data_IF_172891344062
#
_entry.id   IF_172891344062
#
_cell.length_a   1.000
_cell.length_b   1.000
_cell.length_c   1.000
_cell.angle_alpha   90.00
_cell.angle_beta   90.00
_cell.angle_gamma   90.00
#
_symmetry.space_group_name_H-M   'P 1'
#
loop_
_entity.id
_entity.type
_entity.pdbx_description
1 polymer ?
#
# COMPACT_ATOMS: atom_id res chain seq x y z
N UNK A 1 0.28 9.82 -27.84
CA UNK A 1 1.52 10.47 -28.42
C UNK A 1 1.93 11.41 -27.25
N UNK A 2 3.64 11.28 -27.25
CA UNK A 2 4.41 12.06 -26.30
C UNK A 2 4.42 13.42 -26.84
N UNK A 3 4.32 14.31 -26.42
CA UNK A 3 4.66 15.58 -26.60
C UNK A 3 6.11 15.64 -27.28
N UNK A 4 6.83 16.72 -27.86
CA UNK A 4 8.06 17.14 -28.21
C UNK A 4 9.07 17.06 -27.03
N UNK A 5 8.62 17.95 -26.06
CA UNK A 5 9.42 18.02 -24.78
C UNK A 5 9.68 16.61 -23.99
N UNK A 6 8.33 15.92 -24.01
CA UNK A 6 8.23 14.19 -22.92
C UNK A 6 9.06 13.57 -24.18
N UNK A 7 9.35 13.50 -25.32
CA UNK A 7 10.29 13.02 -27.13
C UNK A 7 11.52 13.02 -25.98
N UNK A 8 11.67 14.69 -25.84
CA UNK A 8 13.61 14.58 -25.09
C UNK A 8 13.75 14.02 -23.91
N UNK A 9 12.89 14.30 -23.55
CA UNK A 9 13.18 14.07 -21.49
C UNK A 9 13.23 12.22 -22.16
N UNK A 10 12.18 11.51 -22.89
CA UNK A 10 12.34 10.56 -23.26
C UNK A 10 14.00 9.92 -23.72
N UNK A 11 14.36 10.45 -24.38
CA UNK A 11 15.95 10.43 -25.06
C UNK A 11 16.93 10.66 -23.91
N UNK A 12 16.72 11.61 -23.07
CA UNK A 12 17.65 12.19 -22.33
C UNK A 12 18.18 10.88 -21.15
N UNK A 13 16.75 10.17 -20.86
CA UNK A 13 16.26 8.91 -19.34
C UNK A 13 17.21 7.61 -20.45
N UNK A 14 17.28 7.36 -21.65
CA UNK A 14 17.53 6.15 -22.73
C UNK A 14 19.03 6.34 -22.92
N UNK A 15 19.45 8.03 -23.33
CA UNK A 15 21.03 8.11 -22.43
C UNK A 15 21.10 7.79 -21.15
N UNK A 16 21.11 7.56 -20.28
CA UNK A 16 21.42 7.19 -19.22
C UNK A 16 20.75 5.75 -18.78
N UNK A 17 20.77 5.35 -19.74
CA UNK A 17 20.31 3.56 -19.49
C UNK A 17 18.82 3.37 -18.38
N UNK A 18 18.11 4.57 -19.11
CA UNK A 18 16.77 4.13 -18.19
C UNK A 18 15.80 3.98 -19.17
N UNK A 19 14.26 3.12 -18.94
CA UNK A 19 13.61 3.24 -19.86
C UNK A 19 12.39 3.65 -19.02
N UNK A 20 11.52 4.61 -19.70
CA UNK A 20 10.78 5.68 -19.26
C UNK A 20 9.59 4.95 -18.13
N UNK A 21 9.06 4.31 -18.93
CA UNK A 21 8.19 3.19 -17.26
C UNK A 21 9.10 2.78 -16.05
N UNK A 22 9.89 2.71 -16.06
CA UNK A 22 11.00 1.98 -14.86
C UNK A 22 11.91 2.91 -14.49
N UNK A 23 11.90 4.11 -14.83
CA UNK A 23 13.12 5.12 -14.62
C UNK A 23 12.26 5.85 -12.99
N UNK A 24 11.33 5.78 -12.72
CA UNK A 24 11.25 6.54 -11.46
C UNK A 24 11.52 5.06 -10.21
N UNK A 25 11.46 3.95 -10.72
CA UNK A 25 11.23 2.78 -9.58
C UNK A 25 12.58 2.70 -9.66
N UNK A 26 13.64 2.63 -10.14
CA UNK A 26 14.92 2.51 -10.59
C UNK A 26 15.71 3.39 -9.47
N UNK A 27 15.45 5.05 -9.82
CA UNK A 27 15.77 6.32 -9.05
C UNK A 27 15.20 5.78 -7.42
N UNK A 28 14.25 5.22 -7.24
CA UNK A 28 13.40 5.42 -6.11
C UNK A 28 14.45 3.72 -5.21
N UNK A 29 14.92 2.74 -5.52
CA UNK A 29 16.10 1.63 -5.43
C UNK A 29 16.89 2.23 -5.12
N UNK A 30 17.74 3.01 -6.14
CA UNK A 30 19.12 3.39 -5.55
C UNK A 30 18.91 4.25 -4.55
N UNK A 31 17.80 5.45 -4.33
CA UNK A 31 18.09 6.44 -2.96
C UNK A 31 17.24 5.47 -2.09
N UNK A 32 16.22 4.78 -2.09
CA UNK A 32 15.94 4.06 -0.74
C UNK A 32 16.08 2.91 -0.52
N UNK A 33 16.90 2.67 0.45
CA UNK A 33 17.64 0.96 1.25
C UNK A 33 16.74 1.04 2.51
N UNK A 34 15.67 0.22 2.80
CA UNK A 34 15.60 -0.32 3.80
C UNK A 34 16.56 -0.42 4.65
N UNK A 35 16.22 -0.31 5.98
CA UNK A 35 17.39 -0.77 7.54
C UNK A 35 17.04 -1.72 7.39
N UNK A 36 17.97 -2.36 8.52
CA UNK A 36 17.73 -3.77 8.86
C UNK A 36 16.21 -3.88 9.81
N UNK A 37 16.01 -2.75 10.46
CA UNK A 37 14.55 -2.52 11.80
C UNK A 37 13.73 -2.92 10.91
N UNK A 38 13.70 -1.95 9.78
CA UNK A 38 12.16 -2.34 8.83
C UNK A 38 12.14 -3.63 7.95
N UNK A 39 13.40 -4.32 7.66
CA UNK A 39 13.38 -5.85 7.32
C UNK A 39 13.05 -6.96 8.20
N UNK A 40 13.60 -6.27 9.33
CA UNK A 40 13.17 -7.18 10.34
C UNK A 40 11.40 -7.71 10.42
N UNK A 41 10.55 -6.26 10.88
CA UNK A 41 9.57 -6.43 10.86
C UNK A 41 8.43 -6.97 9.52
N UNK A 42 9.21 -7.60 8.42
CA UNK A 42 8.84 -8.02 7.55
C UNK A 42 8.94 -9.66 7.91
N UNK A 43 9.96 -9.97 8.38
CA UNK A 43 10.85 -11.28 8.39
C UNK A 43 8.98 -12.57 8.78
N UNK A 44 9.33 -13.14 8.12
CA UNK A 44 8.64 -14.20 8.00
C UNK A 44 6.84 -14.01 6.97
N UNK A 45 6.50 -12.97 7.57
CA UNK A 45 5.52 -11.89 6.45
C UNK A 45 5.38 -12.06 4.53
N UNK A 46 6.57 -11.84 4.65
CA UNK A 46 7.08 -12.42 2.85
C UNK A 46 7.35 -13.68 2.72
N UNK A 47 8.20 -14.70 3.49
CA UNK A 47 7.59 -15.81 3.19
C UNK A 47 6.31 -16.82 3.14
N UNK A 48 5.36 -16.11 3.49
CA UNK A 48 4.09 -16.53 3.67
C UNK A 48 3.40 -15.84 2.66
N UNK A 49 3.84 -14.65 2.18
CA UNK A 49 3.13 -13.88 0.92
C UNK A 49 3.54 -14.73 -0.14
N UNK A 50 4.74 -14.66 0.01
CA UNK A 50 6.01 -15.57 -1.84
C UNK A 50 5.58 -16.79 -1.18
N UNK A 51 5.13 -17.48 -0.73
CA UNK A 51 4.86 -19.12 -0.73
C UNK A 51 5.01 -19.83 -2.02
N UNK A 52 6.22 -21.15 -2.07
CA UNK A 52 5.88 -21.78 -3.48
C UNK A 52 4.54 -21.88 -4.46
N UNK A 53 4.40 -21.23 -5.31
CA UNK A 53 2.75 -21.30 -5.99
C UNK A 53 2.21 -20.21 -5.66
N UNK A 54 2.43 -19.48 -4.87
CA UNK A 54 1.39 -18.32 -4.69
C UNK A 54 1.89 -17.56 -5.63
N UNK A 55 0.89 -16.25 -5.72
CA UNK A 55 0.84 -15.18 -6.77
C UNK A 55 0.16 -14.29 -5.23
N UNK A 56 0.99 -13.09 -5.39
CA UNK A 56 0.66 -11.66 -4.08
C UNK A 56 -0.17 -10.98 -5.15
N UNK A 57 -1.48 -10.24 -4.67
CA UNK A 57 -2.03 -8.92 -5.19
C UNK A 57 -2.47 -8.46 -3.83
N UNK A 58 -1.55 -6.99 -3.68
CA UNK A 58 -1.49 -5.99 -3.11
C UNK A 58 -2.56 -5.14 -3.08
N UNK A 59 -3.47 -4.95 -1.76
CA UNK A 59 -4.92 -3.93 -2.16
C UNK A 59 -4.45 -2.98 -0.90
N UNK A 60 -4.55 -2.10 -1.32
CA UNK A 60 -4.28 -0.85 -0.70
C UNK A 60 -5.91 -0.22 -0.20
N UNK A 61 -6.11 0.06 0.90
CA UNK A 61 -7.33 0.25 1.48
C UNK A 61 -7.37 1.34 2.41
N UNK A 62 -7.48 2.61 2.22
CA UNK A 62 -7.29 4.05 3.23
C UNK A 62 -8.76 4.39 3.33
N UNK A 63 -9.26 4.77 4.52
CA UNK A 63 -10.11 4.57 5.13
C UNK A 63 -10.01 6.07 5.96
N UNK A 64 -11.20 7.08 5.41
CA UNK A 64 -10.50 8.69 5.79
C UNK A 64 -10.64 8.59 6.68
N UNK A 65 -10.32 10.64 7.27
CA UNK A 65 -9.97 10.58 8.76
C UNK A 65 -11.51 10.78 9.43
N UNK A 66 -12.80 10.86 8.66
CA UNK A 66 -13.52 10.57 9.49
C UNK A 66 -14.37 9.59 9.82
N UNK A 67 -13.76 8.53 8.98
CA UNK A 67 -14.19 7.23 9.49
C UNK A 67 -13.36 5.67 10.65
N UNK A 68 -12.39 6.17 10.78
CA UNK A 68 -11.51 5.53 11.58
C UNK A 68 -11.27 6.25 12.90
N UNK A 69 -10.96 7.66 12.63
CA UNK A 69 -10.21 8.54 14.00
C UNK A 69 -11.08 8.66 15.53
N UNK A 70 -12.42 8.75 15.10
CA UNK A 70 -13.47 9.12 16.12
C UNK A 70 -13.32 7.94 17.51
N UNK A 71 -12.17 6.71 17.01
CA UNK A 71 -12.14 6.18 17.66
C UNK A 71 -10.98 5.89 18.76
N UNK A 72 -9.94 6.79 18.27
CA UNK A 72 -8.74 6.65 19.16
C UNK A 72 -8.55 7.93 20.23
N UNK A 73 -9.90 7.80 21.31
CA UNK A 73 -9.62 8.37 22.16
C UNK A 73 -8.39 8.25 22.78
N UNK A 74 -8.18 9.10 24.28
CA UNK A 74 -6.73 9.27 24.97
C UNK A 74 -6.59 7.23 25.47
N UNK A 75 -7.33 6.80 25.85
CA UNK A 75 -8.09 5.22 26.16
C UNK A 75 -7.52 4.63 25.87
N UNK A 76 -6.79 4.35 24.00
CA UNK A 76 -6.60 3.56 23.40
C UNK A 76 -7.88 3.31 22.33
N UNK A 77 -7.05 2.18 21.41
CA UNK A 77 -7.67 1.46 20.36
C UNK A 77 -9.49 1.04 20.70
N UNK A 78 -11.02 2.05 20.65
CA UNK A 78 -11.68 1.45 20.63
C UNK A 78 -11.92 0.41 19.86
N UNK A 79 -12.82 -0.54 20.77
CA UNK A 79 -13.18 -1.68 19.78
C UNK A 79 -14.15 -1.25 18.81
N UNK A 80 -14.15 -1.52 17.33
CA UNK A 80 -15.47 -1.22 16.31
C UNK A 80 -16.37 -2.17 16.71
N UNK A 81 -17.88 -1.42 17.01
CA UNK A 81 -18.97 -2.74 16.72
C UNK A 81 -18.80 -3.32 15.22
N UNK A 82 -19.52 -4.47 15.50
CA UNK A 82 -19.99 -5.22 14.20
C UNK A 82 -20.55 -4.72 12.74
N UNK A 83 -21.43 -3.23 13.76
CA UNK A 83 -22.18 -2.68 12.47
C UNK A 83 -20.80 -1.59 11.88
N UNK A 84 -19.85 -1.35 12.21
CA UNK A 84 -18.81 -0.28 12.12
C UNK A 84 -17.96 -1.09 11.37
N UNK A 85 -17.82 -2.16 11.22
CA UNK A 85 -16.78 -3.17 10.81
C UNK A 85 -17.36 -3.06 9.37
N UNK A 86 -18.82 -3.87 9.36
CA UNK A 86 -19.34 -3.89 7.96
C UNK A 86 -19.54 -2.52 7.09
N UNK A 87 -19.58 -1.53 7.83
CA UNK A 87 -19.34 -0.02 7.14
C UNK A 87 -18.06 -0.11 6.25
N UNK A 88 -16.95 -0.60 6.94
CA UNK A 88 -15.54 -0.45 6.16
C UNK A 88 -15.41 -1.29 5.45
N UNK A 89 -16.58 -2.24 5.49
CA UNK A 89 -16.20 -3.17 4.32
C UNK A 89 -16.92 -3.14 2.88
N UNK A 90 -17.86 -2.12 3.01
CA UNK A 90 -18.56 -1.67 2.32
C UNK A 90 -18.00 -0.44 1.28
N UNK A 91 -17.19 -0.02 2.01
CA UNK A 91 -16.61 1.31 1.25
C UNK A 91 -15.02 0.54 0.80
N UNK A 92 -14.99 -0.46 1.72
CA UNK A 92 -13.26 -1.41 0.58
C UNK A 92 -13.38 -2.41 -0.47
N UNK A 93 -15.21 -2.58 -0.59
CA UNK A 93 -15.94 -3.56 -1.69
C UNK A 93 -15.14 -3.66 -3.33
N UNK A 94 -15.74 -1.73 -3.47
CA UNK A 94 -15.02 -1.88 -4.73
C UNK A 94 -13.46 -2.32 -5.19
N UNK A 95 -12.86 -2.33 -3.81
CA UNK A 95 -11.45 -2.71 -4.15
C UNK A 95 -11.04 -4.40 -4.14
N UNK A 96 -11.87 -5.00 -3.19
CA UNK A 96 -12.11 -6.01 -2.55
C UNK A 96 -12.58 -6.87 -4.28
N UNK A 97 -13.42 -6.69 -5.04
CA UNK A 97 -14.17 -6.72 -6.13
C UNK A 97 -13.20 -6.31 -7.28
N UNK A 98 -12.31 -5.24 -7.32
CA UNK A 98 -11.06 -5.40 -8.38
C UNK A 98 -10.26 -6.53 -7.97
N UNK A 99 -9.71 -6.87 -7.04
CA UNK A 99 -8.66 -7.90 -6.35
C UNK A 99 -9.39 -9.30 -6.69
N UNK A 100 -10.86 -9.70 -6.93
CA UNK A 100 -10.86 -10.86 -7.13
C UNK A 100 -11.56 -10.82 -8.79
N UNK A 101 -11.88 -9.99 -9.45
CA UNK A 101 -11.42 -9.91 -10.63
C UNK A 101 -10.12 -9.99 -11.84
N UNK A 102 -9.04 -9.58 -10.87
CA UNK A 102 -7.55 -9.42 -11.61
C UNK A 102 -7.51 -11.13 -11.18
N UNK A 103 -7.92 -11.67 -9.97
CA UNK A 103 -7.39 -13.55 -9.71
C UNK A 103 -8.09 -14.10 -10.99
N UNK A 104 -9.45 -13.76 -11.04
CA UNK A 104 -10.02 -14.18 -11.95
C UNK A 104 -9.62 -14.32 -13.11
N UNK A 105 -9.26 -13.48 -13.88
CA UNK A 105 -8.73 -13.50 -15.53
C UNK A 105 -6.90 -13.27 -15.68
N UNK A 106 -6.38 -13.08 -14.29
CA UNK A 106 -4.89 -13.44 -14.44
C UNK A 106 -4.05 -14.68 -14.23
N UNK A 107 -4.91 -15.14 -13.16
CA UNK A 107 -4.22 -16.10 -12.84
C UNK A 107 -5.17 -17.11 -12.22
N UNK A 108 -4.95 -18.22 -12.90
CA UNK A 108 -4.93 -19.48 -13.14
C UNK A 108 -4.90 -21.04 -12.42
N UNK A 109 -5.25 -21.65 -11.92
CA UNK A 109 -4.86 -23.06 -11.19
C UNK A 109 -3.52 -23.58 -11.71
N UNK A 110 -2.89 -23.88 -11.07
CA UNK A 110 -2.69 -24.13 -9.66
C UNK A 110 -2.02 -23.26 -9.09
N UNK A 111 -1.83 -21.70 -9.38
CA UNK A 111 -1.04 -20.52 -8.75
C UNK A 111 -2.13 -20.38 -7.65
N UNK A 112 -1.74 -20.15 -6.73
CA UNK A 112 -2.36 -19.85 -4.99
C UNK A 112 -2.81 -17.80 -5.40
N UNK A 113 -3.92 -17.78 -4.93
CA UNK A 113 -3.20 -15.79 -5.15
C UNK A 113 -3.40 -15.82 -3.40
N UNK A 114 -2.90 -14.74 -3.22
CA UNK A 114 -2.73 -14.25 -1.51
C UNK A 114 -3.25 -12.85 -1.85
N UNK A 115 -3.82 -12.64 -0.90
CA UNK A 115 -4.18 -10.81 -0.99
C UNK A 115 -3.22 -10.10 0.28
N UNK A 116 -2.29 -9.04 -0.35
CA UNK A 116 -2.01 -8.71 0.62
C UNK A 116 -2.63 -7.09 0.94
N UNK A 117 -3.24 -6.97 2.26
CA UNK A 117 -4.24 -6.16 2.66
C UNK A 117 -3.25 -4.74 3.35
N UNK A 118 -3.07 -3.61 2.88
CA UNK A 118 -2.70 -2.83 3.37
C UNK A 118 -4.12 -1.65 4.07
N UNK A 119 -4.38 -1.13 5.51
CA UNK A 119 -4.37 0.09 5.46
C UNK A 119 -4.37 0.51 6.70
N UNK A 120 -5.38 1.43 7.12
CA UNK A 120 -5.39 2.09 8.31
C UNK A 120 -5.69 1.90 9.63
N UNK A 121 -7.26 0.58 9.38
CA UNK A 121 -7.73 -0.15 10.11
C UNK A 121 -7.38 -1.36 10.90
N UNK A 122 -6.71 -1.76 11.83
CA UNK A 122 -6.41 -3.02 12.59
C UNK A 122 -7.86 -3.82 12.71
N UNK A 123 -8.91 -3.39 12.96
CA UNK A 123 -10.66 -4.25 13.22
C UNK A 123 -10.30 -4.76 11.67
N UNK A 124 -10.08 -4.08 10.23
CA UNK A 124 -10.50 -4.32 8.99
C UNK A 124 -10.21 -5.69 9.29
N UNK A 125 -8.57 -5.19 9.04
CA UNK A 125 -7.49 -6.26 8.56
C UNK A 125 -7.87 -7.50 9.84
N UNK A 126 -8.14 -7.97 11.06
CA UNK A 126 -8.31 -8.84 11.82
C UNK A 126 -9.99 -9.70 11.01
N UNK A 127 -11.02 -8.77 10.62
CA UNK A 127 -12.19 -9.04 9.78
C UNK A 127 -12.13 -10.10 9.05
N UNK A 128 -11.25 -9.59 7.97
CA UNK A 128 -10.70 -9.80 6.70
C UNK A 128 -9.70 -11.32 7.02
N UNK A 129 -8.73 -11.31 7.72
CA UNK A 129 -8.35 -12.27 8.20
C UNK A 129 -9.46 -13.72 8.72
N UNK A 130 -10.66 -12.86 9.44
CA UNK A 130 -11.47 -13.99 9.60
C UNK A 130 -12.54 -14.74 8.34
N UNK A 131 -12.85 -13.56 7.76
CA UNK A 131 -13.34 -14.05 6.77
C UNK A 131 -12.96 -14.68 5.22
N UNK A 132 -11.42 -14.56 4.57
CA UNK A 132 -10.62 -15.19 4.06
C UNK A 132 -9.91 -16.00 4.46
N UNK A 133 -9.08 -16.17 5.71
CA UNK A 133 -8.65 -17.17 6.13
C UNK A 133 -7.34 -17.20 5.74
N UNK A 134 -6.72 -18.11 5.01
CA UNK A 134 -5.18 -18.24 4.69
C UNK A 134 -5.09 -17.17 3.10
N UNK A 135 -6.47 -17.00 2.70
CA UNK A 135 -6.36 -16.20 1.14
C UNK A 135 -5.80 -14.55 1.67
N UNK A 136 -5.95 -14.15 2.65
CA UNK A 136 -5.65 -12.45 3.33
C UNK A 136 -4.13 -12.53 3.99
N UNK A 137 -2.98 -11.74 3.86
CA UNK A 137 -1.94 -11.68 4.86
C UNK A 137 -2.28 -10.07 5.06
N UNK A 138 -1.79 -9.83 6.07
CA UNK A 138 -1.68 -8.47 6.71
C UNK A 138 -0.96 -8.09 7.48
N UNK A 139 -0.03 -7.19 7.93
CA UNK A 139 0.70 -6.49 8.85
C UNK A 139 0.25 -6.43 10.11
N UNK A 140 0.15 -6.60 11.48
CA UNK A 140 -0.02 -5.96 12.83
C UNK A 140 0.03 -4.34 12.94
N UNK A 141 0.22 -3.77 11.70
CA UNK A 141 0.44 -2.34 12.17
C UNK A 141 -0.83 -1.81 11.91
N UNK A 142 -0.53 -0.53 12.49
CA UNK A 142 -1.58 0.71 12.23
C UNK A 142 -1.03 1.80 12.35
N UNK A 143 -0.98 1.80 10.99
CA UNK A 143 0.24 3.12 10.58
C UNK A 143 -0.39 4.32 10.75
N UNK A 144 0.16 5.56 11.65
CA UNK A 144 0.02 6.97 12.02
C UNK A 144 -0.54 7.90 11.09
N UNK A 145 -1.02 9.06 10.75
CA UNK A 145 -1.28 9.55 10.16
C UNK A 145 0.55 11.06 11.07
N UNK A 146 1.31 11.62 10.15
CA UNK A 146 2.42 11.98 11.21
C UNK A 146 2.56 13.40 11.66
N UNK A 147 1.49 14.04 11.15
CA UNK A 147 0.68 15.51 10.74
C UNK A 147 0.77 15.29 12.58
N UNK A 148 -0.09 14.76 12.97
CA UNK A 148 -0.43 14.85 14.48
C UNK A 148 1.16 13.80 15.56
N UNK A 149 2.26 13.58 14.29
CA UNK A 149 3.19 13.34 15.68
C UNK A 149 4.31 14.62 15.75
N UNK A 150 3.97 15.36 14.21
CA UNK A 150 4.87 16.64 14.47
C UNK A 150 4.44 17.72 15.29
N UNK A 151 3.38 18.06 15.17
CA UNK A 151 2.50 19.05 16.34
C UNK A 151 3.02 18.88 17.48
N UNK A 152 2.57 17.63 18.14
CA UNK A 152 3.39 17.18 19.72
C UNK A 152 4.47 17.66 19.61
N UNK A 153 5.66 16.91 18.98
CA UNK A 153 7.02 17.24 19.15
C UNK A 153 7.49 18.38 19.06
N UNK A 154 7.12 19.42 17.81
CA UNK A 154 7.92 20.97 17.54
C UNK A 154 7.34 21.65 19.04
N UNK A 155 5.86 21.55 19.70
CA UNK A 155 4.97 22.43 20.14
C UNK A 155 5.47 22.12 21.99
N UNK A 156 6.29 20.57 22.75
CA UNK A 156 6.41 20.63 23.80
C UNK A 156 8.14 20.17 23.84
N UNK A 157 8.52 19.74 24.56
CA UNK A 157 9.80 19.12 25.17
C UNK A 157 9.97 17.84 24.99
N UNK A 158 9.90 17.72 23.74
CA UNK A 158 9.58 16.16 23.46
C UNK A 158 10.50 15.43 24.11
N UNK A 159 9.50 13.78 24.98
CA UNK A 159 10.54 12.99 25.54
C UNK A 159 10.93 12.33 24.66
N UNK A 160 12.03 11.73 25.15
CA UNK A 160 12.71 10.72 24.07
C UNK A 160 11.47 9.16 23.44
N UNK A 161 10.82 9.12 24.40
CA UNK A 161 9.74 8.45 24.00
C UNK A 161 8.58 8.67 22.95
N UNK A 162 8.38 9.91 22.78
CA UNK A 162 7.97 10.54 21.59
C UNK A 162 8.22 9.92 20.22
N UNK A 163 9.75 10.38 20.52
CA UNK A 163 10.80 10.85 19.27
C UNK A 163 10.91 8.75 19.09
N UNK A 164 10.72 8.23 19.98
CA UNK A 164 11.40 6.83 19.74
C UNK A 164 9.79 6.22 18.96
N UNK A 165 8.52 6.46 19.62
CA UNK A 165 7.29 5.35 19.25
C UNK A 165 7.20 6.65 17.92
N UNK A 166 7.42 7.75 17.10
CA UNK A 166 7.60 8.50 16.06
C UNK A 166 8.55 7.45 14.87
N UNK A 167 9.42 7.11 15.70
CA UNK A 167 10.41 6.29 14.65
C UNK A 167 9.82 5.06 14.36
N UNK A 168 9.35 4.43 15.01
CA UNK A 168 8.97 3.22 15.30
C UNK A 168 7.74 3.17 14.17
N UNK A 169 6.35 4.21 14.27
CA UNK A 169 5.49 4.24 13.21
C UNK A 169 5.84 4.57 11.72
N UNK A 170 6.78 5.28 11.67
CA UNK A 170 7.46 5.28 10.13
C UNK A 170 8.28 4.14 9.86
N UNK A 171 8.95 3.31 10.96
CA UNK A 171 9.57 2.37 10.43
C UNK A 171 8.63 1.49 10.02
N UNK A 172 7.13 1.36 10.57
CA UNK A 172 5.55 0.60 10.60
C UNK A 172 5.23 0.91 8.78
N UNK A 173 5.24 1.41 8.81
CA UNK A 173 4.53 2.42 7.22
C UNK A 173 5.45 2.36 6.22
N UNK A 174 6.66 2.31 5.98
CA UNK A 174 8.02 1.74 5.55
C UNK A 174 8.27 0.50 5.10
N UNK A 175 7.40 -0.58 6.46
CA UNK A 175 7.42 -1.60 6.37
C UNK A 175 6.12 -2.24 5.31
N UNK A 176 4.84 -1.91 5.68
CA UNK A 176 4.06 -1.92 4.52
C UNK A 176 3.93 -1.49 3.23
N UNK A 177 4.65 -0.59 3.02
CA UNK A 177 5.07 -0.13 2.05
C UNK A 177 6.12 -0.93 1.03
N UNK A 178 7.35 -1.29 1.77
CA UNK A 178 8.26 -2.41 0.90
C UNK A 178 7.20 -3.82 0.78
N UNK A 179 6.16 -4.04 1.96
CA UNK A 179 5.69 -5.53 1.40
C UNK A 179 4.98 -5.22 0.33
N UNK A 180 4.10 -4.11 0.40
CA UNK A 180 3.40 -3.46 -0.60
C UNK A 180 4.34 -4.26 -1.93
N UNK A 181 5.29 -3.27 -2.30
CA UNK A 181 6.47 -3.02 -3.59
C UNK A 181 6.74 -4.87 -3.83
N UNK A 182 6.15 -5.45 -3.11
CA UNK A 182 6.90 -6.87 -3.41
C UNK A 182 5.69 -7.91 -4.52
N UNK A 183 4.26 -7.18 -4.08
CA UNK A 183 3.56 -8.18 -5.09
C UNK A 183 3.25 -7.96 -6.48
N UNK A 184 2.38 -8.85 -6.84
CA UNK A 184 2.44 -9.20 -8.13
C UNK A 184 1.55 -8.19 -8.83
N UNK A 185 0.41 -7.82 -8.28
CA UNK A 185 -0.06 -6.47 -8.88
C UNK A 185 -0.74 -6.03 -7.78
N UNK A 186 -1.09 -5.01 -8.48
CA UNK A 186 -1.71 -3.72 -7.22
C UNK A 186 -2.89 -3.00 -7.71
N UNK A 187 -4.07 -3.11 -6.52
CA UNK A 187 -5.06 -2.33 -6.69
C UNK A 187 -5.11 -1.74 -5.76
N UNK A 188 -5.31 -0.62 -5.97
CA UNK A 188 -4.72 1.36 -5.59
C UNK A 188 -5.71 2.00 -5.52
N UNK A 189 -6.14 2.78 -4.33
CA UNK A 189 -6.65 4.28 -4.31
C UNK A 189 -5.85 5.25 -5.19
N UNK A 190 -6.59 6.32 -5.48
CA UNK A 190 -5.25 7.18 -5.88
C UNK A 190 -4.48 8.08 -4.64
N UNK A 191 -3.38 7.15 -4.17
CA UNK A 191 -2.69 7.26 -3.48
C UNK A 191 -1.24 7.29 -3.56
N UNK A 192 -0.04 8.34 -3.34
CA UNK A 192 1.36 8.46 -3.50
C UNK A 192 1.94 7.65 -2.87
N UNK A 193 1.23 7.20 -1.90
CA UNK A 193 1.88 6.03 -1.18
C UNK A 193 2.05 4.63 -2.10
N UNK A 194 0.79 3.81 -2.65
CA UNK A 194 0.95 2.89 -3.25
C UNK A 194 1.65 2.94 -4.39
N UNK A 195 1.36 4.72 -4.73
CA UNK A 195 1.87 4.65 -6.15
C UNK A 195 3.46 4.46 -6.20
N UNK A 196 4.32 5.06 -5.10
CA UNK A 196 5.69 5.30 -5.23
C UNK A 196 5.92 3.30 -4.91
N UNK A 197 4.93 2.71 -4.09
CA UNK A 197 5.14 0.80 -3.93
C UNK A 197 5.51 -0.25 -5.08
N UNK A 198 4.36 0.87 -5.96
CA UNK A 198 3.92 0.34 -7.59
C UNK A 198 5.30 0.77 -8.41
N UNK A 199 5.86 1.81 -8.48
CA UNK A 199 6.59 2.19 -8.92
C UNK A 199 8.43 1.34 -8.22
N UNK A 200 8.20 1.17 -6.97
CA UNK A 200 9.91 0.27 -6.60
C UNK A 200 9.20 -0.63 -6.99
N UNK A 201 8.06 -2.03 -7.12
CA UNK A 201 8.02 -2.99 -7.67
C UNK A 201 9.02 -2.92 -9.21
N UNK A 202 8.86 -1.92 -9.90
CA UNK A 202 9.21 -2.42 -11.43
C UNK A 202 8.26 -2.69 -12.02
N UNK A 203 6.98 -3.00 -12.03
CA UNK A 203 5.44 -3.27 -12.10
C UNK A 203 4.99 -2.61 -13.01
N UNK A 204 5.24 -2.00 -14.12
CA UNK A 204 4.38 -0.44 -14.38
C UNK A 204 2.83 -0.84 -15.01
N UNK A 205 2.65 -2.71 -15.54
CA UNK A 205 1.68 -2.71 -16.19
C UNK A 205 0.76 -3.37 -15.19
N UNK A 206 1.15 -3.33 -13.73
CA UNK A 206 0.42 -4.23 -13.31
C UNK A 206 -0.71 -3.65 -11.69
N UNK A 207 -1.06 -2.24 -12.40
CA UNK A 207 -1.56 -1.25 -11.23
C UNK A 207 -2.70 -1.29 -11.53
N UNK A 208 -3.77 -1.05 -10.48
CA UNK A 208 -5.37 -1.09 -11.12
C UNK A 208 -5.93 0.08 -9.64
N UNK A 209 -7.00 0.76 -10.57
CA UNK A 209 -7.73 1.39 -9.22
C UNK A 209 -9.24 1.61 -9.79
N UNK A 210 -9.74 1.99 -8.62
CA UNK A 210 -11.41 1.43 -8.63
C UNK A 210 -11.87 3.29 -8.64
N UNK A 211 -10.92 4.41 -9.18
CA UNK A 211 -11.61 5.79 -8.92
C UNK A 211 -12.79 5.86 -9.80
N UNK A 212 -12.97 5.31 -10.88
CA UNK A 212 -14.39 5.76 -11.89
C UNK A 212 -15.41 4.94 -11.72
N UNK A 213 -15.65 3.81 -10.52
CA UNK A 213 -16.49 2.77 -10.61
C UNK A 213 -16.58 1.35 -10.63
N UNK A 214 -15.17 1.25 -12.01
CA UNK A 214 -15.14 -0.25 -12.32
C UNK A 214 -13.83 -0.36 -12.53
N UNK A 215 -13.23 -1.48 -12.25
CA UNK A 215 -11.86 -2.14 -12.35
C UNK A 215 -11.83 -2.85 -13.77
N UNK A 216 -10.60 -2.05 -14.43
CA UNK A 216 -10.95 -2.87 -15.78
C UNK A 216 -9.73 -4.34 -15.55
N UNK A 217 -9.99 -5.17 -15.43
CA UNK A 217 -8.29 -6.33 -15.40
C UNK A 217 -7.80 -6.25 -16.76
N UNK A 218 -7.96 -5.59 -17.74
CA UNK A 218 -7.55 -5.50 -19.46
C UNK A 218 -6.90 -4.03 -18.91
N UNK A 219 -7.03 -3.19 -18.44
CA UNK A 219 -6.64 -1.79 -18.48
C UNK A 219 -5.84 -1.39 -17.40
N UNK A 220 -4.82 -1.64 -17.38
CA UNK A 220 -4.14 -1.06 -15.97
C UNK A 220 -3.35 0.24 -15.90
N UNK A 221 -4.05 0.80 -15.15
CA UNK A 221 -3.75 2.52 -15.13
C UNK A 221 -2.45 2.82 -15.40
N UNK A 222 -2.38 3.75 -16.31
CA UNK A 222 -1.17 4.64 -16.32
C UNK A 222 -1.14 5.22 -14.99
N UNK A 223 0.21 4.67 -14.09
CA UNK A 223 0.82 5.08 -12.92
C UNK A 223 1.23 6.87 -12.82
N UNK A 224 1.03 7.50 -13.70
CA UNK A 224 1.41 8.56 -13.93
C UNK A 224 0.28 9.47 -13.52
N UNK A 225 -0.87 8.66 -13.82
CA UNK A 225 -2.46 9.43 -13.30
C UNK A 225 -2.64 9.12 -12.23
N UNK A 226 -1.94 8.66 -11.34
CA UNK A 226 -2.45 8.45 -9.83
C UNK A 226 -1.58 9.23 -9.07
N UNK A 227 -2.49 9.88 -7.95
CA UNK A 227 -2.02 10.82 -6.47
C UNK A 227 -0.34 10.87 -6.78
N UNK A 228 -0.11 13.16 -7.19
CA UNK A 228 1.23 12.97 -7.12
C UNK A 228 1.86 13.14 -5.63
N UNK A 229 1.00 13.31 -4.82
CA UNK A 229 1.73 13.16 -3.38
C UNK A 229 1.44 12.55 -2.61
N UNK A 230 2.14 12.21 -1.59
CA UNK A 230 2.57 11.27 -0.64
C UNK A 230 2.45 11.24 0.80
N UNK A 231 0.87 11.10 0.76
CA UNK A 231 0.16 10.65 2.38
C UNK A 231 0.09 9.68 2.54
N UNK A 232 1.37 8.95 3.69
CA UNK A 232 1.28 7.71 4.37
C UNK A 232 0.20 7.18 4.87
N UNK A 233 -0.64 7.98 5.18
CA UNK A 233 -2.13 7.50 5.08
C UNK A 233 -3.01 8.68 4.99
#
# INVERSE_FOLDING_TARGET
MLTEEQGEWAARLRATGLRPPYALGCILRFLLKPNAEVRQLLSGLERELHAPGSVAIGVHIRFTDGTVWEGEGEDGPKQLSEGEVERLKQVARPLLQCAQSLEDWWFAPPLEVRWLIITNSLHFKLAMHHEYQNKVVSTPFTPRHSNKLSDNAISTNATLEVVAADITAYQELVADWLLLSTCHSFVVPRSGYSRTAAFFSLRPNSVFSVETGFCDPEGPVNMFNLAHSWSGL
#
